data_IF_920346725190
#
_entry.id   IF_920346725190
#
_cell.length_a   1.000
_cell.length_b   1.000
_cell.length_c   1.000
_cell.angle_alpha   90.00
_cell.angle_beta   90.00
_cell.angle_gamma   90.00
#
_symmetry.space_group_name_H-M   'P 1'
#
loop_
_entity.id
_entity.type
_entity.pdbx_description
1 polymer ?
#
# COMPACT_ATOMS: atom_id res chain seq x y z
N UNK A 1 10.36 -16.81 13.23
CA UNK A 1 9.10 -16.60 12.96
C UNK A 1 9.14 -17.73 12.26
N UNK A 2 7.50 -18.55 12.01
CA UNK A 2 7.11 -19.54 11.27
C UNK A 2 6.10 -18.66 10.24
N UNK A 3 5.89 -19.23 8.98
CA UNK A 3 5.72 -18.19 7.47
C UNK A 3 4.10 -18.49 8.11
N UNK A 4 3.57 -17.09 7.86
CA UNK A 4 2.11 -17.36 7.34
C UNK A 4 1.29 -18.58 6.85
N UNK A 5 1.66 -18.27 5.67
CA UNK A 5 1.62 -19.51 4.71
C UNK A 5 1.58 -20.79 5.47
N UNK A 6 2.25 -21.06 6.56
CA UNK A 6 2.44 -21.87 7.08
C UNK A 6 1.79 -22.27 8.07
N UNK A 7 0.88 -21.12 8.81
CA UNK A 7 -0.46 -21.40 10.07
C UNK A 7 -1.88 -21.17 9.46
N UNK A 8 -2.07 -20.78 8.34
CA UNK A 8 -2.86 -20.50 7.82
C UNK A 8 -3.21 -19.52 6.24
N UNK A 9 -4.24 -20.00 5.89
CA UNK A 9 -4.75 -19.18 4.52
C UNK A 9 -4.55 -17.70 4.96
N UNK A 10 -3.84 -16.95 3.98
CA UNK A 10 -3.94 -15.61 3.86
C UNK A 10 -5.38 -15.01 3.77
N UNK A 11 -6.09 -14.31 5.04
CA UNK A 11 -7.05 -14.03 4.26
C UNK A 11 -7.38 -13.17 3.31
N UNK A 12 -8.57 -13.65 2.70
CA UNK A 12 -8.59 -13.09 1.09
C UNK A 12 -9.50 -11.39 1.38
N UNK A 13 -10.21 -11.30 2.91
CA UNK A 13 -10.90 -10.04 2.89
C UNK A 13 -10.52 -9.88 4.07
N UNK A 14 -10.44 -8.70 4.20
CA UNK A 14 -9.91 -7.94 5.36
C UNK A 14 -11.10 -6.73 5.56
N UNK A 15 -11.53 -6.70 6.57
CA UNK A 15 -12.60 -5.91 7.14
C UNK A 15 -11.91 -4.33 6.33
N UNK A 16 -13.01 -3.97 5.84
CA UNK A 16 -12.57 -2.28 4.66
C UNK A 16 -11.90 -2.75 3.52
N UNK A 17 -12.47 -3.20 2.27
CA UNK A 17 -12.17 -3.05 1.47
C UNK A 17 -12.35 -1.89 0.66
N UNK A 18 -13.07 -0.68 1.65
CA UNK A 18 -13.51 0.50 1.42
C UNK A 18 -13.11 1.72 2.51
N UNK A 19 -12.87 2.97 2.39
CA UNK A 19 -12.40 3.51 3.61
C UNK A 19 -11.68 3.62 4.37
N UNK A 20 -10.67 4.30 4.12
CA UNK A 20 -9.66 5.25 5.49
C UNK A 20 -9.02 6.21 4.37
N UNK A 21 -9.28 6.09 3.16
CA UNK A 21 -8.17 7.82 2.10
C UNK A 21 -9.83 8.65 1.69
N UNK A 22 -9.58 9.97 1.67
CA UNK A 22 -10.71 10.72 1.69
C UNK A 22 -10.09 11.47 -0.21
N UNK A 23 -9.13 11.03 -0.62
CA UNK A 23 -8.40 11.02 -1.78
C UNK A 23 -8.42 9.83 -2.85
N UNK A 24 -8.21 9.63 -3.93
CA UNK A 24 -8.15 8.52 -4.60
C UNK A 24 -9.21 8.11 -5.45
N UNK A 25 -8.87 7.82 -6.85
CA UNK A 25 -10.01 6.39 -6.99
C UNK A 25 -9.84 5.18 -6.44
N UNK A 26 -10.99 4.05 -6.84
CA UNK A 26 -10.89 3.12 -6.61
C UNK A 26 -9.97 2.26 -7.63
N UNK A 27 -8.95 1.26 -7.08
CA UNK A 27 -8.06 0.60 -8.15
C UNK A 27 -8.66 -0.52 -8.70
N UNK A 28 -8.51 -0.69 -10.11
CA UNK A 28 -9.10 -1.80 -10.47
C UNK A 28 -8.88 -2.98 -9.94
N UNK A 29 -9.45 -4.32 -10.57
CA UNK A 29 -8.94 -5.71 -9.38
C UNK A 29 -7.49 -6.23 -9.83
N UNK A 30 -7.30 -5.74 -10.99
CA UNK A 30 -5.88 -6.59 -11.56
C UNK A 30 -4.68 -5.69 -10.81
N UNK A 31 -4.87 -4.17 -10.93
CA UNK A 31 -4.08 -3.45 -9.82
C UNK A 31 -4.01 -3.61 -8.52
N UNK A 32 -4.90 -4.12 -7.67
CA UNK A 32 -5.13 -4.56 -6.40
C UNK A 32 -4.15 -5.79 -6.19
N UNK A 33 -4.50 -6.90 -7.27
CA UNK A 33 -3.97 -8.10 -7.33
C UNK A 33 -2.39 -8.38 -7.49
N UNK A 34 -2.11 -7.06 -8.03
CA UNK A 34 -0.50 -7.00 -8.42
C UNK A 34 0.22 -6.27 -7.49
N UNK A 35 -0.60 -5.12 -6.96
CA UNK A 35 0.17 -4.73 -5.23
C UNK A 35 -0.07 -5.61 -4.40
N UNK A 36 -0.56 -6.35 -4.05
CA UNK A 36 -0.61 -7.10 -2.63
C UNK A 36 0.45 -8.14 -3.32
N UNK A 37 0.55 -9.12 -4.57
CA UNK A 37 1.26 -9.80 -4.93
C UNK A 37 2.88 -9.27 -4.59
N UNK A 38 2.88 -7.90 -5.30
CA UNK A 38 4.22 -7.09 -5.47
C UNK A 38 4.90 -6.91 -3.76
N UNK A 39 4.06 -6.87 -2.40
CA UNK A 39 4.27 -7.13 -1.28
C UNK A 39 5.26 -8.71 -0.95
N UNK A 40 3.96 -9.51 -1.40
CA UNK A 40 3.99 -11.00 -0.49
C UNK A 40 5.30 -11.50 -1.20
N UNK A 41 5.90 -11.52 -1.73
CA UNK A 41 7.01 -11.80 -2.99
C UNK A 41 8.62 -11.44 -2.09
N UNK A 42 8.28 -10.37 -1.18
CA UNK A 42 9.74 -9.57 -0.56
C UNK A 42 9.41 -9.63 0.83
N UNK A 43 8.71 -9.96 0.89
CA UNK A 43 8.42 -10.43 2.54
C UNK A 43 7.41 -10.62 3.38
N UNK A 44 7.44 -11.89 3.43
CA UNK A 44 6.57 -13.46 3.60
C UNK A 44 6.07 -12.75 5.17
N UNK A 45 6.04 -12.00 5.78
CA UNK A 45 6.43 -12.17 7.42
C UNK A 45 5.41 -11.25 8.20
N UNK A 46 4.83 -10.58 7.41
CA UNK A 46 4.43 -9.05 8.54
C UNK A 46 2.89 -8.48 8.03
N UNK A 47 2.46 -8.08 7.02
CA UNK A 47 0.98 -7.66 6.89
C UNK A 47 0.44 -7.75 5.54
N UNK A 48 -0.79 -7.75 6.12
CA UNK A 48 -2.08 -7.64 4.74
C UNK A 48 -2.02 -6.24 3.87
N UNK A 49 -2.08 -6.49 2.48
CA UNK A 49 -2.28 -4.80 1.55
C UNK A 49 -3.61 -4.61 1.54
N UNK A 50 -4.14 -3.79 1.89
CA UNK A 50 -6.10 -3.05 2.20
C UNK A 50 -5.95 -1.82 1.88
N UNK A 51 -7.08 -1.38 1.44
CA UNK A 51 -7.31 -0.11 1.45
C UNK A 51 -6.66 0.91 0.33
N UNK A 52 -6.64 0.03 -0.47
CA UNK A 52 -5.85 0.19 -2.18
C UNK A 52 -6.15 1.58 -3.01
N UNK A 53 -5.94 2.48 -3.40
CA UNK A 53 -6.43 4.36 -3.86
C UNK A 53 -5.91 4.31 -5.06
N UNK A 54 -6.25 4.60 -6.25
CA UNK A 54 -5.34 5.13 -7.55
C UNK A 54 -4.82 6.85 -6.71
N UNK A 55 -3.79 7.42 -7.18
CA UNK A 55 -4.62 8.75 -7.62
C UNK A 55 -5.28 9.75 -8.38
N UNK A 56 -5.72 10.15 -8.14
CA UNK A 56 -6.64 10.88 -9.58
C UNK A 56 -5.90 12.22 -10.09
N UNK A 57 -4.87 12.45 -9.29
CA UNK A 57 -3.65 13.42 -9.93
C UNK A 57 -2.40 13.02 -10.81
N UNK A 58 -2.07 11.32 -10.26
CA UNK A 58 -1.85 10.82 -11.57
C UNK A 58 -2.02 9.35 -11.18
N UNK A 59 -2.92 8.37 -12.22
CA UNK A 59 -3.13 7.28 -12.42
C UNK A 59 -2.31 6.06 -12.35
N UNK A 60 -0.71 6.58 -12.78
CA UNK A 60 0.23 5.66 -12.48
C UNK A 60 0.61 5.70 -10.66
N UNK A 61 0.20 6.26 -10.07
CA UNK A 61 0.48 6.10 -8.36
C UNK A 61 -0.91 5.26 -7.64
N UNK A 62 -0.18 4.47 -6.47
CA UNK A 62 -0.99 4.04 -5.66
C UNK A 62 -1.05 3.81 -4.23
N UNK A 63 -1.45 4.44 -3.53
CA UNK A 63 -0.95 4.51 -1.77
C UNK A 63 -2.26 2.95 -1.70
N UNK A 64 -1.60 2.58 -0.53
CA UNK A 64 -2.27 0.97 0.02
C UNK A 64 -2.14 1.55 1.51
N UNK A 65 -2.73 0.81 2.80
CA UNK A 65 -2.43 0.19 4.22
C UNK A 65 -1.39 -0.99 4.32
N UNK A 66 -0.65 -0.55 5.20
CA UNK A 66 -0.67 -2.46 5.49
C UNK A 66 -0.70 -2.76 6.70
N UNK A 67 -1.93 -3.39 7.01
CA UNK A 67 -2.06 -3.86 8.53
C UNK A 67 -1.26 -5.10 8.98
N UNK A 68 -0.63 -5.58 9.83
CA UNK A 68 0.04 -6.48 10.57
C UNK A 68 -0.49 -7.30 11.03
N UNK A 69 -0.23 -8.35 10.48
CA UNK A 69 -0.88 -10.24 10.99
C UNK A 69 -0.86 -10.16 12.41
N UNK A 70 0.55 -9.67 12.59
CA UNK A 70 0.93 -9.50 14.66
C UNK A 70 0.25 -8.63 15.33
N UNK A 71 -0.02 -8.37 16.21
CA UNK A 71 -0.48 -7.10 17.33
C UNK A 71 0.50 -6.41 17.49
N UNK A 72 1.78 -6.69 17.18
CA UNK A 72 3.07 -5.94 17.90
C UNK A 72 3.59 -4.96 17.10
N UNK A 73 3.22 -4.91 16.29
CA UNK A 73 3.26 -3.97 15.23
C UNK A 73 2.32 -2.83 15.09
N UNK A 74 2.69 -1.62 14.25
CA UNK A 74 1.58 -0.18 14.09
C UNK A 74 1.19 -1.04 12.63
N UNK A 75 -0.10 -0.20 12.14
CA UNK A 75 -0.39 -0.13 10.93
C UNK A 75 0.65 1.50 10.11
N UNK A 76 0.72 0.39 9.23
CA UNK A 76 1.76 1.62 8.38
C UNK A 76 1.02 1.36 6.60
N UNK A 77 1.74 2.61 6.07
CA UNK A 77 1.12 3.06 4.27
C UNK A 77 2.28 2.87 3.91
N UNK A 78 2.08 2.93 2.54
CA UNK A 78 2.54 2.31 1.24
C UNK A 78 2.33 3.13 -0.07
N UNK A 79 3.41 3.30 -0.83
CA UNK A 79 2.95 3.93 -2.44
C UNK A 79 3.44 2.89 -3.26
N UNK A 80 2.80 2.28 -3.99
CA UNK A 80 2.52 1.68 -5.34
C UNK A 80 3.00 2.62 -6.76
N UNK A 81 4.31 2.35 -8.11
CA UNK A 81 4.05 2.74 -8.86
C UNK A 81 3.89 2.05 -9.79
N UNK A 82 2.65 2.21 -10.98
CA UNK A 82 3.13 1.67 -12.75
C UNK A 82 3.72 1.96 -12.93
N UNK A 83 4.93 1.10 -13.66
CA UNK A 83 5.82 1.06 -14.85
C UNK A 83 5.22 0.12 -15.88
N UNK A 84 5.10 1.10 -16.80
CA UNK A 84 4.94 0.08 -18.51
C UNK A 84 3.70 -1.38 -18.27
N UNK A 85 2.31 -0.62 -17.57
CA UNK A 85 1.28 -1.75 -17.00
C UNK A 85 1.89 -3.00 -15.71
N UNK A 86 3.14 -2.67 -15.13
CA UNK A 86 3.51 -3.41 -13.72
C UNK A 86 3.42 -2.77 -12.15
N UNK A 87 2.71 -2.95 -11.61
CA UNK A 87 2.96 -2.18 -10.34
C UNK A 87 3.66 -2.68 -10.02
N UNK A 88 4.80 -1.86 -8.89
CA UNK A 88 5.81 -2.32 -8.11
C UNK A 88 5.45 -1.22 -6.53
N UNK A 89 5.89 -2.01 -5.07
CA UNK A 89 5.46 -0.94 -4.79
C UNK A 89 7.07 -0.72 -4.11
N UNK A 90 7.15 0.96 -4.14
CA UNK A 90 8.45 1.82 -3.80
C UNK A 90 8.68 2.11 -2.44
N UNK A 91 7.50 2.51 -1.98
CA UNK A 91 8.00 2.86 -0.45
C UNK A 91 7.10 2.22 0.72
N UNK A 92 7.18 2.53 2.15
CA UNK A 92 6.11 1.61 3.02
C UNK A 92 6.80 1.79 4.56
N UNK A 93 6.41 2.07 5.01
CA UNK A 93 6.02 2.22 6.62
C UNK A 93 5.30 3.51 7.63
N UNK A 94 6.10 4.02 8.73
CA UNK A 94 5.10 4.81 9.71
C UNK A 94 5.85 6.11 9.57
N UNK A 95 6.72 6.69 8.90
CA UNK A 95 7.19 8.29 9.03
C UNK A 95 7.74 8.72 7.51
N UNK A 96 7.69 9.84 7.26
CA UNK A 96 8.07 9.96 5.71
C UNK A 96 7.94 9.68 4.75
N UNK A 97 6.22 8.71 4.49
CA UNK A 97 6.60 7.70 3.49
C UNK A 97 5.87 8.01 2.18
N UNK A 98 6.76 7.84 1.26
CA UNK A 98 7.09 8.52 0.05
C UNK A 98 7.55 9.96 -0.56
N UNK A 99 8.16 10.16 0.68
CA UNK A 99 9.50 11.50 0.40
C UNK A 99 10.36 11.32 -0.41
N UNK A 100 10.39 11.94 -1.27
CA UNK A 100 11.60 11.73 -2.43
C UNK A 100 11.68 10.89 -3.20
N UNK A 101 10.43 9.70 -3.40
CA UNK A 101 9.74 8.86 -4.12
C UNK A 101 8.62 9.01 -4.58
N UNK A 102 7.59 9.61 -3.85
CA UNK A 102 6.32 9.74 -4.98
C UNK A 102 6.18 11.24 -4.95
N UNK A 103 5.86 11.63 -6.26
CA UNK A 103 5.53 13.19 -6.40
C UNK A 103 4.62 13.37 -6.00
N UNK A 104 4.96 15.03 -5.42
CA UNK A 104 4.46 15.91 -4.21
C UNK A 104 3.01 15.98 -4.18
N UNK A 105 2.36 16.20 -5.65
CA UNK A 105 0.83 16.15 -5.76
C UNK A 105 0.30 14.51 -5.54
N UNK A 106 0.77 13.89 -5.79
CA UNK A 106 0.11 12.79 -5.92
C UNK A 106 0.29 12.48 -3.75
N UNK A 107 0.99 12.82 -3.48
CA UNK A 107 1.09 12.53 -1.46
C UNK A 107 -0.13 13.71 -0.93
N UNK A 108 0.23 15.04 -1.54
CA UNK A 108 -0.86 15.94 -0.93
C UNK A 108 -2.02 15.74 -1.64
N UNK A 109 -2.97 14.58 -2.48
CA UNK A 109 -3.87 14.25 -2.28
C UNK A 109 -4.34 13.72 -1.65
N UNK A 110 -3.20 12.88 -0.82
CA UNK A 110 -4.01 12.09 0.08
C UNK A 110 -3.53 12.20 1.92
N UNK A 111 -3.04 13.82 1.75
CA UNK A 111 -2.52 14.47 2.98
C UNK A 111 -1.55 14.22 3.89
N UNK A 112 -0.71 13.50 2.68
CA UNK A 112 0.74 13.41 2.90
C UNK A 112 1.74 14.25 2.53
N UNK A 113 2.48 14.84 3.30
CA UNK A 113 3.41 15.57 3.50
C UNK A 113 4.89 15.64 3.70
N UNK A 114 5.88 15.83 3.09
CA UNK A 114 7.21 15.63 3.77
C UNK A 114 7.47 17.36 4.11
N UNK A 115 8.39 16.88 5.25
CA UNK A 115 9.14 18.11 5.86
C UNK A 115 9.62 18.39 4.82
N UNK A 116 10.33 20.06 4.81
CA UNK A 116 10.45 20.69 4.05
C UNK A 116 12.43 20.68 4.91
N UNK A 117 13.24 20.16 4.03
CA UNK A 117 14.19 19.57 4.01
C UNK A 117 15.39 21.32 5.01
#
# INVERSE_FOLDING_TARGET
>A
MIPWRLIGPVPSDYALDSNNYTGGNQAPKGAVAQIKSAKEGVDPWFAAIVHIRLSKTDPNWAIFTAVPYLPVTDIAYGWANNQSGHWQVRDFGTAQIGCGVTPLPVLNEFGFGCPSA
#
